data_IF_338408913685
#
_entry.id   IF_338408913685
#
_cell.length_a   1.000
_cell.length_b   1.000
_cell.length_c   1.000
_cell.angle_alpha   90.00
_cell.angle_beta   90.00
_cell.angle_gamma   90.00
#
_symmetry.space_group_name_H-M   'P 1'
#
loop_
_entity.id
_entity.type
_entity.pdbx_description
1 polymer ?
#
# COMPACT_ATOMS: atom_id res chain seq x y z
N UNK A 1 -38.77 12.21 -42.83
CA UNK A 1 -38.31 13.74 -41.87
C UNK A 1 -37.64 12.87 -41.04
N UNK A 2 -36.16 13.16 -41.05
CA UNK A 2 -34.97 12.26 -40.36
C UNK A 2 -34.68 12.80 -39.06
N UNK A 3 -35.10 11.83 -38.07
CA UNK A 3 -34.19 11.90 -36.68
C UNK A 3 -33.48 10.31 -36.30
N UNK A 4 -32.11 11.35 -36.52
CA UNK A 4 -30.99 10.02 -36.39
C UNK A 4 -30.59 9.90 -35.05
N UNK A 5 -30.55 8.72 -34.21
CA UNK A 5 -30.15 8.33 -33.04
C UNK A 5 -29.24 9.07 -32.35
N UNK A 6 -28.95 9.40 -31.32
CA UNK A 6 -27.73 10.28 -30.96
C UNK A 6 -26.34 9.54 -30.50
N UNK A 7 -25.11 9.30 -31.28
CA UNK A 7 -24.48 8.69 -31.01
C UNK A 7 -23.28 9.22 -29.83
N UNK A 8 -23.13 8.14 -29.36
CA UNK A 8 -22.60 8.48 -28.02
C UNK A 8 -21.15 8.88 -28.13
N UNK A 9 -20.23 9.56 -28.25
CA UNK A 9 -18.86 10.59 -28.57
C UNK A 9 -18.24 9.56 -27.18
N UNK A 10 -17.68 8.87 -28.27
CA UNK A 10 -16.48 7.80 -27.70
C UNK A 10 -15.46 9.07 -27.07
N UNK A 11 -15.27 9.30 -26.01
CA UNK A 11 -14.01 9.23 -25.13
C UNK A 11 -12.75 9.21 -25.88
N UNK A 12 -12.04 9.72 -26.78
CA UNK A 12 -10.43 9.70 -27.25
C UNK A 12 -9.65 9.63 -26.21
N UNK A 13 -9.31 8.35 -25.63
CA UNK A 13 -8.12 8.61 -24.19
C UNK A 13 -7.02 8.67 -25.32
N UNK A 14 -6.50 10.11 -24.88
CA UNK A 14 -5.11 10.30 -25.95
C UNK A 14 -3.98 9.36 -24.84
N UNK A 15 -3.49 8.52 -25.08
CA UNK A 15 -2.05 7.90 -25.08
C UNK A 15 -1.12 8.59 -24.16
N UNK A 16 -1.41 9.84 -22.95
CA UNK A 16 -0.70 10.40 -22.35
C UNK A 16 1.04 9.94 -21.85
N UNK A 17 1.91 9.83 -22.39
CA UNK A 17 3.30 9.65 -21.79
C UNK A 17 3.49 9.90 -21.13
N UNK A 18 3.69 9.03 -19.78
CA UNK A 18 4.53 9.51 -18.54
C UNK A 18 5.53 10.15 -18.63
N UNK A 19 6.46 11.42 -18.00
CA UNK A 19 7.25 11.60 -17.86
C UNK A 19 8.09 10.92 -16.68
N UNK A 20 9.65 11.05 -17.00
CA UNK A 20 10.45 10.66 -15.80
C UNK A 20 10.00 11.19 -14.91
N UNK A 21 9.66 10.61 -13.44
CA UNK A 21 10.10 10.96 -12.33
C UNK A 21 8.49 11.85 -12.38
N UNK A 22 7.48 11.25 -12.91
CA UNK A 22 6.23 11.34 -12.85
C UNK A 22 5.41 11.35 -11.67
N UNK A 23 6.23 10.02 -10.53
CA UNK A 23 6.02 9.98 -9.68
C UNK A 23 7.43 9.88 -8.68
N UNK A 24 7.04 10.56 -7.38
CA UNK A 24 7.81 10.58 -6.50
C UNK A 24 7.50 10.28 -4.71
N UNK A 25 8.04 9.29 -4.68
CA UNK A 25 7.68 9.04 -3.32
C UNK A 25 9.28 8.78 -2.30
N UNK A 26 8.77 9.22 -1.07
CA UNK A 26 9.97 9.36 0.52
C UNK A 26 9.14 8.44 1.03
N UNK A 27 9.99 7.97 2.07
CA UNK A 27 9.48 6.76 3.03
C UNK A 27 10.41 6.48 4.02
N UNK A 28 10.36 5.64 4.58
CA UNK A 28 11.25 4.96 5.73
C UNK A 28 11.90 3.31 4.61
N UNK A 29 13.26 3.43 4.30
CA UNK A 29 13.60 2.36 3.81
C UNK A 29 13.75 1.20 4.97
N UNK A 30 13.03 0.15 5.23
CA UNK A 30 12.88 -0.88 6.15
C UNK A 30 12.91 -1.80 5.26
N UNK A 31 13.52 -3.09 6.42
CA UNK A 31 13.81 -4.51 5.89
C UNK A 31 12.58 -5.27 6.52
N UNK A 32 11.98 -6.07 5.76
CA UNK A 32 10.93 -6.99 6.65
C UNK A 32 11.84 -8.08 6.95
N UNK A 33 11.16 -8.16 8.13
CA UNK A 33 11.60 -9.93 8.85
C UNK A 33 10.33 -10.39 8.97
N UNK A 34 9.90 -11.76 8.21
CA UNK A 34 8.82 -12.63 8.06
C UNK A 34 9.25 -13.91 9.27
N UNK A 35 8.23 -13.98 10.11
CA UNK A 35 8.35 -15.52 10.89
C UNK A 35 6.80 -16.02 11.29
N UNK A 36 6.95 -17.28 11.03
CA UNK A 36 5.57 -17.88 11.84
C UNK A 36 6.09 -17.99 13.12
N UNK A 37 5.28 -17.33 14.21
CA UNK A 37 4.98 -17.32 15.64
C UNK A 37 4.20 -17.88 16.41
N UNK A 38 4.20 -18.31 17.51
CA UNK A 38 3.39 -18.40 18.42
C UNK A 38 2.36 -17.20 19.55
N UNK A 39 1.52 -17.67 19.47
CA UNK A 39 0.57 -16.68 20.95
C UNK A 39 1.78 -16.38 22.12
N UNK A 40 2.59 -17.26 22.55
CA UNK A 40 3.03 -17.26 23.41
C UNK A 40 4.34 -16.11 23.36
N UNK A 41 5.04 -16.20 22.23
CA UNK A 41 5.37 -15.42 21.65
C UNK A 41 4.98 -13.60 21.41
N UNK A 42 3.54 -13.69 20.76
CA UNK A 42 3.28 -12.03 20.88
C UNK A 42 2.88 -11.78 22.36
N UNK A 43 2.55 -12.26 23.28
CA UNK A 43 1.58 -11.80 24.09
C UNK A 43 3.49 -11.47 25.36
N UNK A 44 4.41 -12.35 25.08
CA UNK A 44 5.58 -11.80 26.09
C UNK A 44 5.80 -10.60 25.06
N UNK A 45 5.87 -10.30 24.05
CA UNK A 45 6.28 -8.75 23.75
C UNK A 45 4.90 -7.68 23.93
N UNK A 46 3.81 -8.04 24.19
CA UNK A 46 2.55 -7.12 24.65
C UNK A 46 1.92 -6.84 22.75
N UNK A 47 2.16 -7.66 21.90
CA UNK A 47 1.91 -7.91 20.05
C UNK A 47 0.36 -8.11 20.28
N UNK A 48 -0.38 -7.32 19.69
CA UNK A 48 -2.04 -7.92 19.71
C UNK A 48 -1.35 -8.36 17.82
N UNK A 49 -2.48 -9.68 17.79
CA UNK A 49 -2.61 -10.24 16.32
C UNK A 49 -2.68 -9.37 15.50
N UNK A 50 -2.43 -9.02 14.10
CA UNK A 50 -2.59 -8.17 13.20
C UNK A 50 -2.35 -6.79 13.22
N UNK A 51 -1.61 -6.09 14.21
CA UNK A 51 -1.23 -4.77 14.38
C UNK A 51 -0.27 -4.41 14.07
N UNK A 52 -0.04 -2.97 13.69
CA UNK A 52 1.02 -2.30 12.67
C UNK A 52 1.49 -1.11 14.05
N UNK A 53 2.60 -1.95 14.83
CA UNK A 53 3.39 -0.87 15.73
C UNK A 53 4.43 0.01 15.43
N UNK A 54 5.30 0.92 16.14
CA UNK A 54 6.91 1.13 16.27
C UNK A 54 7.33 0.40 17.20
N UNK A 55 8.48 0.30 17.19
CA UNK A 55 9.23 -0.17 18.37
C UNK A 55 9.52 0.42 19.70
N UNK A 56 9.27 -0.28 21.03
CA UNK A 56 9.49 0.63 22.06
C UNK A 56 10.73 -0.20 22.69
N UNK A 57 10.75 0.02 23.59
CA UNK A 57 11.87 -0.37 24.64
C UNK A 57 11.85 -2.02 25.06
N UNK A 58 10.18 -2.70 25.12
CA UNK A 58 10.19 -3.89 25.62
C UNK A 58 9.94 -4.81 24.21
N UNK A 59 9.76 -4.11 23.05
CA UNK A 59 10.02 -4.77 21.99
C UNK A 59 11.98 -5.23 21.67
N UNK A 60 12.76 -4.20 22.54
CA UNK A 60 14.26 -4.91 22.11
C UNK A 60 14.25 -6.48 22.70
N UNK A 61 15.34 -6.72 22.20
CA UNK A 61 16.10 -8.06 22.66
C UNK A 61 16.98 -7.61 23.79
N UNK A 62 16.92 -8.04 24.59
CA UNK A 62 18.04 -7.44 25.65
C UNK A 62 19.18 -7.77 25.25
#
# INVERSE_FOLDING_TARGET
>A
MAEGEPKAKKIKLEEKKLSQNALFGMGNPLLDIIAVVDKDFLDKYGLKPNDQILAEEKHKAL
#
